data_IF_008789144090
#
_entry.id   IF_008789144090
#
_cell.length_a   1.000
_cell.length_b   1.000
_cell.length_c   1.000
_cell.angle_alpha   90.00
_cell.angle_beta   90.00
_cell.angle_gamma   90.00
#
_symmetry.space_group_name_H-M   'P 1'
#
loop_
_entity.id
_entity.type
_entity.pdbx_description
1 polymer ?
#
# COMPACT_ATOMS: atom_id res chain seq x y z
N UNK A 1 1.71 -3.51 -24.93
CA UNK A 1 2.71 -2.60 -25.09
C UNK A 1 3.23 -2.34 -23.67
N UNK A 2 4.25 -2.67 -23.41
CA UNK A 2 5.11 -2.81 -22.34
C UNK A 2 5.69 -4.36 -21.16
N UNK A 3 5.01 -5.51 -21.76
CA UNK A 3 5.13 -6.67 -21.38
C UNK A 3 6.62 -7.34 -21.58
N UNK A 4 7.15 -7.06 -22.84
CA UNK A 4 8.91 -7.54 -23.22
C UNK A 4 9.45 -7.41 -22.48
N UNK A 5 10.43 -8.30 -22.14
CA UNK A 5 11.32 -8.16 -21.13
C UNK A 5 12.58 -7.60 -21.16
N UNK A 6 13.00 -6.89 -22.78
CA UNK A 6 13.57 -5.99 -23.60
C UNK A 6 13.17 -4.79 -22.40
N UNK A 7 12.15 -4.40 -23.41
CA UNK A 7 11.43 -2.86 -22.66
C UNK A 7 11.63 -2.59 -21.02
N UNK A 8 11.92 -3.34 -20.22
CA UNK A 8 12.46 -3.44 -19.03
C UNK A 8 13.57 -3.11 -18.65
N UNK A 9 14.74 -3.98 -19.35
CA UNK A 9 16.02 -3.53 -19.29
C UNK A 9 16.01 -1.89 -20.06
N UNK A 10 15.74 -1.41 -21.05
CA UNK A 10 16.01 -0.30 -21.39
C UNK A 10 15.00 1.02 -20.58
N UNK A 11 13.99 1.03 -19.96
CA UNK A 11 13.46 1.77 -19.43
C UNK A 11 12.98 1.42 -17.84
N UNK A 12 13.00 0.21 -17.26
CA UNK A 12 12.64 -0.08 -16.45
C UNK A 12 11.69 -0.17 -16.01
N UNK A 13 11.14 -1.11 -14.62
CA UNK A 13 10.17 -1.26 -14.39
C UNK A 13 8.74 0.01 -14.13
N UNK A 14 7.48 -0.38 -14.88
CA UNK A 14 6.40 -0.10 -15.16
C UNK A 14 5.90 -0.39 -13.48
N UNK A 15 5.75 0.88 -12.96
CA UNK A 15 4.81 0.23 -11.38
C UNK A 15 3.41 0.92 -11.39
N UNK A 16 2.77 0.53 -11.37
CA UNK A 16 1.66 1.34 -10.71
C UNK A 16 1.15 0.73 -9.33
N UNK A 17 0.85 2.15 -8.59
CA UNK A 17 0.79 2.73 -7.58
C UNK A 17 -1.28 2.64 -7.33
N UNK A 18 -1.55 1.71 -6.57
CA UNK A 18 -3.45 1.69 -6.41
C UNK A 18 -3.46 2.84 -5.42
N UNK A 19 -4.06 3.67 -5.20
CA UNK A 19 -4.36 4.30 -3.87
C UNK A 19 -5.85 4.42 -4.12
N UNK A 20 -6.65 4.78 -2.71
CA UNK A 20 -7.66 5.01 -1.99
C UNK A 20 -8.09 6.60 -2.87
N UNK A 21 -9.55 6.91 -2.80
CA UNK A 21 -10.28 7.78 -3.51
C UNK A 21 -9.81 9.19 -2.16
N UNK A 22 -8.95 9.15 -1.26
CA UNK A 22 -8.57 10.12 -0.25
C UNK A 22 -8.45 11.77 -1.12
N UNK A 23 -8.81 12.74 -0.69
CA UNK A 23 -9.12 13.98 -1.22
C UNK A 23 -7.59 14.56 -1.89
N UNK A 24 -6.58 13.91 -0.38
CA UNK A 24 -4.49 14.97 -0.67
C UNK A 24 -4.46 14.06 -1.87
N UNK A 25 -4.83 12.46 -2.19
CA UNK A 25 -4.03 11.72 -3.45
C UNK A 25 -4.38 12.73 -4.52
N UNK A 26 -5.22 13.54 -5.14
CA UNK A 26 -5.87 13.81 -5.86
C UNK A 26 -5.21 15.23 -5.86
N UNK A 27 -4.26 16.02 -5.47
CA UNK A 27 -3.74 17.20 -6.08
C UNK A 27 -3.02 16.77 -6.69
N UNK A 28 -3.33 18.07 -8.04
CA UNK A 28 -3.08 18.36 -9.43
C UNK A 28 -1.73 18.11 -9.58
N UNK A 29 -1.12 19.64 -8.94
CA UNK A 29 0.36 19.53 -8.86
C UNK A 29 0.84 18.20 -8.45
N UNK A 30 0.92 17.94 -7.43
CA UNK A 30 1.54 16.23 -7.13
C UNK A 30 1.31 15.26 -8.45
N UNK A 31 0.38 15.42 -8.80
CA UNK A 31 -0.02 14.27 -9.79
C UNK A 31 1.51 14.56 -11.06
N UNK A 32 0.61 16.07 -11.47
CA UNK A 32 1.80 16.83 -12.40
C UNK A 32 3.22 16.08 -12.33
N UNK A 33 3.65 17.00 -11.14
CA UNK A 33 5.03 16.38 -11.00
C UNK A 33 5.25 14.54 -11.03
N UNK A 34 4.62 13.81 -10.78
CA UNK A 34 4.94 12.65 -10.75
C UNK A 34 5.23 12.24 -12.20
N UNK A 35 4.20 12.48 -12.86
CA UNK A 35 4.10 12.27 -14.43
C UNK A 35 5.51 12.55 -15.04
N UNK A 36 5.84 13.63 -14.65
CA UNK A 36 7.20 14.21 -15.57
C UNK A 36 8.36 13.88 -14.27
N UNK A 37 8.37 13.19 -12.88
CA UNK A 37 9.74 13.39 -12.76
C UNK A 37 10.11 11.55 -12.79
N UNK A 38 8.91 10.99 -12.58
CA UNK A 38 8.68 9.43 -12.35
C UNK A 38 7.46 9.37 -13.97
N UNK A 39 7.85 8.79 -14.87
CA UNK A 39 6.79 8.52 -15.71
C UNK A 39 7.16 7.18 -16.16
N UNK A 40 7.71 6.26 -15.49
CA UNK A 40 7.46 4.72 -15.20
C UNK A 40 6.58 4.20 -13.93
N UNK A 41 5.55 5.68 -13.51
CA UNK A 41 5.22 5.30 -12.44
C UNK A 41 3.85 5.74 -12.57
N UNK A 42 2.80 4.84 -12.52
CA UNK A 42 1.24 5.21 -12.78
C UNK A 42 0.67 5.22 -11.67
N UNK A 43 -0.29 6.30 -11.49
CA UNK A 43 -1.34 6.22 -10.05
C UNK A 43 -2.20 5.69 -10.80
N UNK A 44 -3.02 5.19 -10.05
CA UNK A 44 -4.84 4.68 -10.48
C UNK A 44 -5.04 4.41 -9.30
N UNK A 45 -6.63 5.20 -9.18
CA UNK A 45 -7.36 5.20 -8.17
C UNK A 45 -8.61 4.17 -7.81
N UNK A 46 -8.91 3.74 -6.41
CA UNK A 46 -9.70 2.72 -6.31
C UNK A 46 -11.22 2.96 -6.82
N UNK A 47 -11.72 2.56 -7.18
CA UNK A 47 -13.55 3.24 -7.30
C UNK A 47 -13.99 3.50 -6.30
N UNK A 48 -15.14 4.38 -5.91
CA UNK A 48 -15.70 5.23 -5.07
C UNK A 48 -16.29 4.23 -4.31
N UNK A 49 -16.40 3.75 -2.71
CA UNK A 49 -17.04 2.98 -1.92
C UNK A 49 -16.30 1.70 -1.71
N UNK A 50 -15.01 1.51 -2.18
CA UNK A 50 -14.19 -0.06 -2.54
C UNK A 50 -13.26 -0.19 -1.51
N UNK A 51 -13.80 -0.14 -0.23
CA UNK A 51 -12.59 -0.80 0.38
C UNK A 51 -12.34 -2.38 0.71
N UNK A 52 -13.03 -2.86 0.08
CA UNK A 52 -13.39 -4.14 -0.04
C UNK A 52 -11.92 -4.68 -1.37
N UNK A 53 -11.48 -3.75 -1.72
CA UNK A 53 -10.69 -3.65 -3.31
C UNK A 53 -9.36 -3.13 -2.79
N UNK A 54 -8.96 -2.38 -1.62
CA UNK A 54 -8.10 -1.97 -1.54
C UNK A 54 -7.36 -3.17 -0.50
N UNK A 55 -6.35 -3.80 -0.74
CA UNK A 55 -5.41 -4.85 -0.36
C UNK A 55 -5.48 -4.29 0.99
N UNK A 56 -4.13 -3.05 1.87
CA UNK A 56 -4.17 -2.80 2.66
C UNK A 56 -4.76 -2.75 3.94
N UNK A 57 -6.19 -2.69 3.17
CA UNK A 57 -6.95 -2.48 4.82
C UNK A 57 -7.24 -4.25 5.58
N UNK A 58 -7.03 -5.07 4.44
CA UNK A 58 -6.82 -6.37 5.04
C UNK A 58 -5.60 -6.65 5.68
N UNK A 59 -4.48 -6.11 5.56
CA UNK A 59 -3.03 -6.05 6.66
C UNK A 59 -3.17 -5.72 7.41
N UNK A 60 -3.77 -4.42 7.67
CA UNK A 60 -4.09 -3.74 8.49
C UNK A 60 -5.17 -4.34 9.97
N UNK A 61 -6.55 -4.98 9.11
CA UNK A 61 -7.11 -6.07 9.78
C UNK A 61 -6.47 -7.00 10.43
N UNK A 62 -5.83 -7.85 9.99
CA UNK A 62 -4.55 -8.62 10.53
C UNK A 62 -3.84 -8.12 11.67
N UNK A 63 -2.76 -6.92 11.71
CA UNK A 63 -2.28 -6.50 12.43
C UNK A 63 -3.22 -5.76 13.66
N UNK A 64 -4.44 -5.24 13.01
CA UNK A 64 -4.94 -4.75 14.27
C UNK A 64 -5.54 -6.00 15.58
N UNK A 65 -6.25 -7.38 14.89
CA UNK A 65 -6.44 -8.45 15.60
C UNK A 65 -5.30 -8.94 16.34
N UNK A 66 -3.78 -9.11 15.59
CA UNK A 66 -2.85 -9.51 16.52
C UNK A 66 -2.48 -8.58 17.97
N UNK A 67 -2.68 -7.06 17.85
CA UNK A 67 -2.76 -5.89 18.38
C UNK A 67 -3.46 -6.29 19.53
N UNK A 68 -4.92 -6.18 19.19
CA UNK A 68 -6.21 -6.15 20.09
C UNK A 68 -6.07 -6.31 21.63
N UNK A 69 -5.48 -7.87 21.72
CA UNK A 69 -5.31 -8.42 23.09
C UNK A 69 -3.91 -8.12 23.65
N UNK A 70 -3.66 -6.67 23.67
CA UNK A 70 -2.35 -6.68 24.13
C UNK A 70 -2.23 -4.88 24.77
N UNK A 71 -1.57 -5.25 26.15
CA UNK A 71 -1.33 -3.64 26.36
C UNK A 71 0.02 -3.20 26.28
N UNK A 72 -0.03 -2.38 26.17
CA UNK A 72 1.50 -1.16 25.80
C UNK A 72 1.81 -0.45 26.75
N UNK A 73 2.88 -0.45 27.21
CA UNK A 73 3.15 0.98 28.53
C UNK A 73 2.98 1.97 28.05
N UNK A 74 4.08 1.73 26.61
CA UNK A 74 4.02 3.45 25.43
C UNK A 74 4.11 3.23 24.29
N UNK A 75 4.39 4.15 23.43
CA UNK A 75 3.97 4.55 22.11
C UNK A 75 5.52 3.84 21.58
N UNK A 76 6.40 3.57 22.00
CA UNK A 76 7.74 3.12 21.80
C UNK A 76 7.34 1.47 21.43
N UNK A 77 6.79 1.04 22.41
CA UNK A 77 6.83 -0.01 23.02
C UNK A 77 5.23 -0.81 21.22
N UNK A 78 4.08 -0.15 21.43
CA UNK A 78 3.38 -0.01 20.17
C UNK A 78 3.92 0.12 18.71
N UNK A 79 4.86 0.59 18.67
CA UNK A 79 5.67 0.90 17.70
C UNK A 79 6.41 -0.12 17.03
N UNK A 80 7.22 -0.77 18.34
CA UNK A 80 7.96 -2.05 17.46
C UNK A 80 7.67 -2.81 17.34
N UNK A 81 6.36 -3.24 17.91
CA UNK A 81 5.55 -4.54 17.40
C UNK A 81 4.97 -3.86 16.39
N UNK A 82 4.75 -2.75 15.94
CA UNK A 82 3.90 -2.48 14.49
C UNK A 82 4.85 -2.67 13.16
N UNK A 83 6.56 -2.56 13.52
CA UNK A 83 7.20 -2.27 12.82
C UNK A 83 7.79 -4.13 12.33
N UNK A 84 8.09 -4.96 13.80
CA UNK A 84 7.67 -6.29 13.52
C UNK A 84 6.59 -6.79 12.72
N UNK A 85 6.20 -6.27 12.62
CA UNK A 85 4.56 -7.15 12.02
C UNK A 85 4.46 -6.32 10.36
N UNK A 86 5.08 -5.50 10.36
CA UNK A 86 4.79 -5.05 8.76
C UNK A 86 6.16 -4.73 8.04
N UNK A 87 6.90 -4.94 8.56
CA UNK A 87 8.61 -4.79 8.20
C UNK A 87 9.19 -5.55 8.06
N UNK A 88 9.25 -6.43 8.97
CA UNK A 88 9.97 -7.41 9.49
C UNK A 88 9.85 -9.31 9.18
N UNK A 89 8.36 -8.91 8.61
CA UNK A 89 7.69 -10.21 8.02
C UNK A 89 6.95 -11.14 9.15
N UNK A 90 6.58 -10.27 10.30
CA UNK A 90 6.10 -10.94 11.82
C UNK A 90 4.29 -10.94 11.47
N UNK A 91 3.86 -10.74 10.40
CA UNK A 91 2.82 -10.81 9.97
C UNK A 91 2.00 -11.67 9.23
N UNK A 92 1.38 -12.21 9.40
CA UNK A 92 0.63 -13.72 8.83
C UNK A 92 -0.88 -13.01 8.59
N UNK A 93 -0.88 -12.91 7.06
CA UNK A 93 -2.23 -12.38 6.35
C UNK A 93 -2.39 -13.48 5.90
N UNK A 94 -4.11 -13.17 6.07
CA UNK A 94 -5.32 -14.55 6.02
C UNK A 94 -5.75 -13.82 4.82
N UNK A 95 -4.94 -14.29 3.60
CA UNK A 95 -5.48 -13.68 2.09
C UNK A 95 -7.13 -14.49 2.17
N UNK A 96 -7.82 -15.72 2.61
CA UNK A 96 -8.81 -16.12 2.13
C UNK A 96 -10.09 -15.53 3.11
N UNK A 97 -9.89 -14.33 3.94
CA UNK A 97 -10.96 -13.45 4.23
C UNK A 97 -11.76 -12.63 3.61
N UNK A 98 -12.84 -12.86 3.46
CA UNK A 98 -13.80 -11.82 2.80
C UNK A 98 -13.61 -10.63 4.03
N UNK A 99 -13.59 -9.09 3.76
CA UNK A 99 -13.40 -8.44 4.39
C UNK A 99 -15.05 -7.86 4.28
#
# INVERSE_FOLDING_TARGET
MGNLPEDFREKGPKIIIILDNASYHKKKDVIEQLEKELPNIRLEFLPAYSPDYNLIELVWHSAKEYIANREFENKEELEKVVNQLLNEGGLIIKWSRKI
#
